data_IF_331092582193
#
_entry.id   IF_331092582193
#
_cell.length_a   1.000
_cell.length_b   1.000
_cell.length_c   1.000
_cell.angle_alpha   90.00
_cell.angle_beta   90.00
_cell.angle_gamma   90.00
#
_symmetry.space_group_name_H-M   'P 1'
#
loop_
_entity.id
_entity.type
_entity.pdbx_description
1 polymer ?
#
# COMPACT_ATOMS: atom_id res chain seq x y z
N UNK A 1 -1.86 -9.11 4.42
CA UNK A 1 -2.75 -9.69 4.96
C UNK A 1 -2.13 -11.35 5.74
N UNK A 2 -2.76 -11.27 6.55
CA UNK A 2 -2.60 -12.94 7.21
C UNK A 2 -4.00 -13.37 7.72
N UNK A 3 -4.28 -14.60 7.83
CA UNK A 3 -5.39 -14.90 8.69
C UNK A 3 -5.28 -15.76 10.04
N UNK A 4 -6.33 -15.33 10.80
CA UNK A 4 -5.65 -15.52 12.14
C UNK A 4 -6.19 -17.00 12.54
N UNK A 5 -6.61 -17.51 11.52
CA UNK A 5 -7.21 -19.38 11.18
C UNK A 5 -5.55 -20.02 10.78
N UNK A 6 -5.27 -19.84 10.00
CA UNK A 6 -3.70 -20.52 9.50
C UNK A 6 -2.50 -20.09 9.92
N UNK A 7 -2.92 -18.11 10.07
CA UNK A 7 -1.50 -17.82 10.60
C UNK A 7 -0.86 -17.45 9.54
N UNK A 8 0.65 -17.26 9.18
CA UNK A 8 1.40 -16.46 8.15
C UNK A 8 1.88 -17.88 7.40
N UNK A 9 1.52 -17.87 6.26
CA UNK A 9 1.86 -18.82 4.73
C UNK A 9 3.05 -18.60 4.68
N UNK A 10 3.88 -19.73 3.94
CA UNK A 10 4.78 -19.52 2.85
C UNK A 10 4.75 -18.29 1.88
N UNK A 11 3.86 -17.97 1.12
CA UNK A 11 3.91 -17.09 0.54
C UNK A 11 4.06 -15.23 1.41
N UNK A 12 3.06 -15.42 2.28
CA UNK A 12 3.60 -14.55 3.36
C UNK A 12 4.71 -13.98 3.59
N UNK A 13 5.88 -14.84 4.25
CA UNK A 13 7.11 -15.00 4.29
C UNK A 13 8.02 -14.46 2.95
N UNK A 14 7.65 -14.43 1.35
CA UNK A 14 8.18 -14.05 0.50
C UNK A 14 7.62 -12.73 0.08
N UNK A 15 6.62 -12.28 0.36
CA UNK A 15 6.30 -11.11 0.32
C UNK A 15 6.80 -9.93 1.26
N UNK A 16 7.04 -10.62 2.24
CA UNK A 16 7.39 -10.00 3.80
C UNK A 16 8.90 -10.13 3.30
N UNK A 17 9.95 -10.88 2.98
CA UNK A 17 11.23 -10.34 2.32
C UNK A 17 11.42 -9.38 1.18
N UNK A 18 10.33 -9.45 0.00
CA UNK A 18 10.79 -8.75 -1.04
C UNK A 18 10.30 -7.46 -0.73
N UNK A 19 9.29 -7.32 0.63
CA UNK A 19 9.06 -5.23 1.20
C UNK A 19 10.30 -5.71 2.18
N UNK A 20 11.07 -6.14 2.65
CA UNK A 20 12.00 -6.03 3.28
C UNK A 20 13.83 -5.39 2.81
N UNK A 21 13.77 -6.31 1.73
CA UNK A 21 14.80 -6.21 0.72
C UNK A 21 14.79 -5.04 0.29
N UNK A 22 13.49 -4.43 -0.27
CA UNK A 22 13.07 -2.95 -1.23
C UNK A 22 12.89 -1.89 -0.09
N UNK A 23 13.06 -1.96 1.51
CA UNK A 23 13.20 -1.14 2.26
C UNK A 23 11.35 -0.74 2.37
N UNK A 24 10.48 -1.42 1.96
CA UNK A 24 9.00 -0.58 2.19
C UNK A 24 8.85 -0.77 3.01
N UNK A 25 7.91 0.37 4.00
CA UNK A 25 7.74 0.29 5.03
C UNK A 25 6.17 -0.84 5.39
N UNK A 26 6.29 -1.54 6.51
CA UNK A 26 4.61 -2.43 5.79
C UNK A 26 4.21 -2.09 7.03
N UNK A 27 2.89 -2.37 7.24
CA UNK A 27 1.72 -2.69 8.50
C UNK A 27 1.22 -4.18 8.33
N UNK A 28 0.89 -5.01 9.37
CA UNK A 28 0.41 -6.40 9.22
C UNK A 28 -1.12 -5.78 9.65
N UNK A 29 -1.78 -6.89 9.25
CA UNK A 29 -3.49 -6.86 9.33
C UNK A 29 -4.00 -8.62 9.25
N UNK A 30 -4.26 -9.16 10.58
CA UNK A 30 -4.42 -10.38 10.90
C UNK A 30 -6.07 -10.20 10.67
N UNK A 31 -6.82 -11.21 9.68
CA UNK A 31 -8.16 -11.24 9.54
C UNK A 31 -9.30 -12.33 9.97
N UNK A 32 -9.99 -12.83 10.24
CA UNK A 32 -11.02 -13.78 10.92
C UNK A 32 -10.63 -14.23 11.86
N UNK A 33 -10.70 -13.00 12.79
CA UNK A 33 -10.10 -13.04 14.24
C UNK A 33 -11.14 -13.66 14.89
N UNK A 34 -12.41 -13.30 14.46
CA UNK A 34 -13.62 -14.31 15.12
C UNK A 34 -13.82 -15.29 15.12
N UNK A 35 -13.32 -16.36 14.20
CA UNK A 35 -13.24 -17.47 14.14
C UNK A 35 -12.34 -18.46 14.98
N UNK A 36 -11.08 -17.63 15.74
CA UNK A 36 -10.78 -18.15 16.70
C UNK A 36 -10.28 -17.71 18.12
N UNK A 37 -10.13 -18.53 19.09
CA UNK A 37 -10.27 -17.84 20.41
C UNK A 37 -8.96 -17.11 20.85
N UNK A 38 -8.58 -15.92 21.73
CA UNK A 38 -7.70 -15.17 22.41
C UNK A 38 -6.21 -15.66 22.11
N UNK A 39 -6.19 -17.27 22.46
CA UNK A 39 -4.77 -17.82 22.72
C UNK A 39 -4.35 -18.15 21.33
N UNK A 40 -5.25 -18.51 20.14
CA UNK A 40 -4.75 -18.54 18.88
C UNK A 40 -4.37 -17.51 18.35
N UNK A 41 -5.14 -16.59 18.55
CA UNK A 41 -5.13 -15.31 17.95
C UNK A 41 -3.70 -14.51 18.35
N UNK A 42 -2.89 -15.35 19.90
CA UNK A 42 -2.02 -14.64 20.36
C UNK A 42 -0.60 -15.51 19.90
N UNK A 43 -0.63 -16.85 19.73
CA UNK A 43 0.22 -17.28 19.34
C UNK A 43 0.55 -16.99 17.50
N UNK A 44 -0.54 -16.89 16.87
CA UNK A 44 -0.15 -16.14 15.45
C UNK A 44 0.26 -14.73 15.28
N UNK A 45 0.19 -13.37 16.45
CA UNK A 45 0.98 -12.99 16.82
C UNK A 45 2.35 -12.92 17.37
N UNK A 46 2.23 -13.64 18.00
CA UNK A 46 4.22 -13.86 18.30
C UNK A 46 4.40 -14.58 17.16
N UNK A 47 3.78 -15.97 16.24
CA UNK A 47 4.24 -16.06 14.95
C UNK A 47 5.00 -14.67 14.09
N UNK A 48 3.96 -13.64 13.94
CA UNK A 48 3.91 -12.74 12.68
C UNK A 48 5.20 -11.90 13.12
N UNK A 49 5.96 -11.56 14.93
CA UNK A 49 6.37 -10.69 15.53
C UNK A 49 7.59 -11.89 15.12
N UNK A 50 7.90 -13.00 15.62
CA UNK A 50 9.29 -13.73 15.14
C UNK A 50 9.79 -13.67 13.62
N UNK A 51 8.64 -13.44 12.57
CA UNK A 51 9.07 -13.40 10.76
C UNK A 51 9.63 -12.05 11.03
N UNK A 52 8.83 -11.15 11.07
CA UNK A 52 9.41 -9.37 11.39
C UNK A 52 10.69 -9.22 11.74
N UNK A 53 11.19 -10.25 13.00
CA UNK A 53 12.50 -9.69 13.50
C UNK A 53 13.71 -10.75 12.55
N UNK A 54 13.06 -11.93 11.78
CA UNK A 54 13.74 -12.59 11.07
C UNK A 54 13.56 -11.96 9.43
N UNK A 55 13.08 -11.00 9.32
CA UNK A 55 12.94 -10.60 8.18
C UNK A 55 13.83 -8.96 7.78
N UNK A 56 14.65 -8.97 9.34
CA UNK A 56 15.67 -7.67 9.74
C UNK A 56 14.66 -6.67 9.89
N UNK A 57 14.15 -6.64 9.69
CA UNK A 57 12.92 -5.45 10.12
C UNK A 57 13.15 -5.21 11.26
N UNK A 58 13.87 -3.76 12.18
CA UNK A 58 13.79 -3.44 13.69
C UNK A 58 13.06 -2.82 14.58
N UNK A 59 11.89 -3.13 13.67
CA UNK A 59 10.64 -2.07 13.86
C UNK A 59 9.65 -3.45 14.93
N UNK A 60 9.06 -2.68 16.47
CA UNK A 60 8.73 -3.27 17.30
C UNK A 60 7.58 -3.59 16.64
N UNK A 61 6.98 -4.56 16.75
CA UNK A 61 5.66 -4.99 16.36
C UNK A 61 4.64 -4.62 17.39
N UNK A 62 3.69 -3.75 17.05
CA UNK A 62 2.40 -2.95 18.15
C UNK A 62 1.22 -3.19 17.64
N UNK A 63 0.48 -3.87 18.72
CA UNK A 63 -1.30 -4.18 18.59
C UNK A 63 -2.05 -2.94 18.67
N UNK A 64 -2.75 -2.47 17.40
CA UNK A 64 -3.77 -1.65 17.56
C UNK A 64 -4.99 -1.93 18.31
N UNK A 65 -5.38 -1.55 19.14
CA UNK A 65 -6.42 -1.62 19.74
C UNK A 65 -7.81 -0.83 19.90
N UNK A 66 -6.72 0.39 20.28
CA UNK A 66 -7.58 1.73 20.43
C UNK A 66 -7.40 2.58 18.70
N UNK A 67 -8.15 3.96 18.49
CA UNK A 67 -8.11 4.65 17.45
C UNK A 67 -6.83 5.59 17.88
N UNK A 68 -7.08 5.87 19.04
CA UNK A 68 -5.17 6.73 19.40
C UNK A 68 -4.50 5.97 19.00
N UNK A 69 -3.88 5.03 18.93
CA UNK A 69 -3.16 3.66 18.15
C UNK A 69 -2.82 3.75 17.27
N UNK A 70 -4.21 3.56 16.59
CA UNK A 70 -3.41 3.40 14.93
C UNK A 70 -3.55 5.06 14.59
N UNK A 71 -3.40 6.02 15.09
CA UNK A 71 -3.43 7.15 14.52
C UNK A 71 -1.84 7.68 14.67
N UNK A 72 -1.09 6.88 15.72
CA UNK A 72 0.07 7.01 16.35
C UNK A 72 1.09 6.00 14.94
N UNK A 73 -0.04 5.02 15.05
CA UNK A 73 0.73 4.20 14.13
C UNK A 73 0.93 4.51 12.87
N UNK A 74 0.08 4.75 12.50
CA UNK A 74 -0.07 5.78 11.15
C UNK A 74 1.12 6.72 10.73
N UNK A 75 1.54 8.16 11.79
CA UNK A 75 2.08 8.76 11.73
C UNK A 75 3.93 8.06 11.97
N UNK A 76 3.84 6.97 12.41
CA UNK A 76 4.93 6.43 12.95
C UNK A 76 5.30 5.11 11.67
N UNK A 77 4.76 4.72 11.12
CA UNK A 77 4.99 3.70 9.93
C UNK A 77 6.00 4.38 9.18
N UNK A 78 6.28 5.77 8.54
CA UNK A 78 7.33 5.86 7.72
C UNK A 78 8.83 6.31 8.66
N UNK A 79 8.27 6.01 9.92
CA UNK A 79 9.82 6.30 10.75
C UNK A 79 10.01 5.12 10.97
N UNK A 80 11.22 4.60 11.12
CA UNK A 80 12.00 3.73 11.53
C UNK A 80 11.76 2.78 13.27
N UNK A 81 10.83 1.97 13.13
CA UNK A 81 10.86 1.59 14.93
C UNK A 81 9.64 0.90 14.91
N UNK A 82 8.20 1.08 13.85
CA UNK A 82 7.12 0.36 14.51
C UNK A 82 6.63 -0.51 13.73
N UNK A 83 6.12 -1.41 13.31
CA UNK A 83 5.03 -2.16 12.47
C UNK A 83 3.60 -2.48 13.24
N UNK A 84 2.63 -1.49 12.42
CA UNK A 84 0.91 -1.30 13.14
C UNK A 84 0.63 -3.32 12.75
N UNK A 85 0.28 -3.83 14.22
CA UNK A 85 -0.56 -5.06 13.68
C UNK A 85 -2.39 -5.49 14.34
N UNK A 86 -3.15 -4.91 13.08
CA UNK A 86 -4.40 -4.70 13.35
C UNK A 86 -5.53 -5.78 13.03
N UNK A 87 -6.15 -6.49 14.05
CA UNK A 87 -6.76 -7.42 13.94
C UNK A 87 -8.34 -7.12 13.28
N UNK A 88 -8.51 -7.44 12.21
CA UNK A 88 -9.90 -7.47 11.96
C UNK A 88 -10.85 -8.27 11.22
N UNK A 89 -12.16 -8.45 11.38
CA UNK A 89 -13.00 -9.29 10.74
C UNK A 89 -14.04 -8.27 9.74
N UNK A 90 -13.93 -9.18 9.03
CA UNK A 90 -14.67 -8.10 7.53
C UNK A 90 -16.14 -8.70 7.11
N UNK A 91 -16.03 -9.47 8.11
CA UNK A 91 -17.94 -10.96 8.29
C UNK A 91 -18.48 -9.71 9.39
N UNK A 92 -18.01 -9.73 10.67
CA UNK A 92 -18.97 -9.07 11.45
C UNK A 92 -18.30 -7.49 11.55
N UNK A 93 -17.35 -6.93 10.39
CA UNK A 93 -17.24 -6.07 10.62
C UNK A 93 -15.77 -5.28 11.77
N UNK A 94 -15.99 -6.09 12.57
CA UNK A 94 -15.42 -5.56 14.23
C UNK A 94 -13.61 -5.01 13.91
N UNK A 95 -13.14 -4.00 14.13
CA UNK A 95 -11.42 -3.78 13.96
C UNK A 95 -11.59 -3.02 12.33
N UNK A 96 -12.54 -2.48 11.13
CA UNK A 96 -13.18 -1.90 10.44
C UNK A 96 -13.14 -0.50 10.94
N UNK A 97 -13.19 0.09 11.64
CA UNK A 97 -13.14 1.21 12.28
C UNK A 97 -11.79 2.01 12.23
N UNK A 98 -10.81 1.01 12.76
CA UNK A 98 -9.52 0.86 13.34
C UNK A 98 -8.80 1.32 11.71
N UNK A 99 -9.23 0.10 10.89
CA UNK A 99 -7.88 0.36 9.65
C UNK A 99 -8.62 1.29 8.95
N UNK A 100 -9.81 1.75 9.05
CA UNK A 100 -10.44 2.98 8.20
C UNK A 100 -9.33 4.14 8.92
N UNK A 101 -9.75 4.23 10.25
CA UNK A 101 -9.01 5.70 10.80
C UNK A 101 -7.38 5.55 11.26
N UNK A 102 -6.76 4.49 10.33
CA UNK A 102 -5.73 4.05 10.04
C UNK A 102 -4.91 4.55 9.01
N UNK A 103 -5.87 4.00 8.08
CA UNK A 103 -5.76 4.75 6.62
C UNK A 103 -6.29 5.62 6.15
N UNK A 104 -6.84 6.49 7.15
CA UNK A 104 -7.26 8.44 6.67
C UNK A 104 -5.98 9.12 7.22
N UNK A 105 -5.24 8.60 8.21
CA UNK A 105 -3.90 9.12 9.11
C UNK A 105 -2.94 9.18 8.08
N UNK A 106 -2.35 8.11 7.23
CA UNK A 106 -1.49 7.88 7.16
C UNK A 106 -0.81 8.40 5.32
N UNK A 107 0.38 9.06 5.69
CA UNK A 107 0.87 9.83 4.85
C UNK A 107 1.25 9.56 3.48
N UNK A 108 0.59 10.43 2.69
CA UNK A 108 0.56 10.23 1.81
C UNK A 108 2.39 10.06 0.99
N UNK A 109 2.44 9.10 0.10
CA UNK A 109 3.69 8.70 -0.19
C UNK A 109 4.90 10.23 -0.46
N UNK A 110 5.70 10.30 -0.35
CA UNK A 110 6.68 11.70 -0.53
C UNK A 110 6.48 12.62 0.37
N UNK A 111 7.43 13.35 0.50
CA UNK A 111 7.25 14.78 1.51
C UNK A 111 6.18 15.67 0.95
N UNK A 112 5.55 16.49 1.54
CA UNK A 112 4.87 17.89 0.72
C UNK A 112 5.97 18.93 -0.55
N UNK A 113 7.13 18.55 0.47
CA UNK A 113 8.57 19.47 -0.58
C UNK A 113 8.96 18.74 -2.23
N UNK A 114 8.31 17.14 -2.22
CA UNK A 114 8.72 16.17 -2.79
C UNK A 114 7.77 16.11 -4.18
N UNK A 115 6.43 16.66 -3.53
CA UNK A 115 5.14 16.62 -3.75
C UNK A 115 5.06 17.94 -5.14
N UNK A 116 5.63 18.27 -4.60
CA UNK A 116 5.42 20.16 -5.70
C UNK A 116 6.76 20.10 -6.36
N UNK A 117 7.98 19.04 -6.38
CA UNK A 117 8.61 19.61 -6.96
C UNK A 117 8.66 18.43 -8.48
N UNK A 118 7.91 17.37 -7.92
CA UNK A 118 6.92 16.23 -8.90
C UNK A 118 6.31 16.72 -9.70
N UNK A 119 4.93 17.91 -9.21
CA UNK A 119 4.62 18.53 -9.42
C UNK A 119 5.07 20.07 -10.77
N UNK A 120 5.77 20.06 -10.76
CA UNK A 120 6.77 20.77 -11.35
C UNK A 120 7.92 20.61 -12.49
N UNK A 121 7.69 19.11 -12.56
CA UNK A 121 8.28 18.14 -13.50
C UNK A 121 7.03 18.01 -14.65
N UNK A 122 8.17 17.42 -16.18
CA UNK A 122 7.13 17.23 -17.28
C UNK A 122 6.48 15.86 -16.95
N UNK A 123 5.52 15.51 -17.11
CA UNK A 123 4.32 14.36 -17.21
C UNK A 123 4.91 13.86 -17.16
N UNK A 124 5.10 12.38 -16.39
CA UNK A 124 5.19 11.00 -16.97
C UNK A 124 4.58 10.16 -16.45
N UNK A 125 4.18 9.40 -17.47
CA UNK A 125 2.88 8.29 -17.24
C UNK A 125 3.41 7.16 -17.81
N UNK A 126 3.06 6.30 -16.95
CA UNK A 126 3.98 4.37 -17.23
C UNK A 126 2.36 3.79 -17.94
N UNK A 127 1.86 3.89 -18.90
CA UNK A 127 0.84 2.97 -19.25
C UNK A 127 0.87 1.39 -18.60
N UNK A 128 -0.17 1.00 -18.02
CA UNK A 128 -0.16 -0.84 -17.78
C UNK A 128 -1.46 -1.22 -18.34
N UNK A 129 -2.67 -0.45 -18.52
CA UNK A 129 -3.22 -1.34 -19.07
C UNK A 129 -3.61 -0.56 -20.17
N UNK A 130 -4.77 -0.84 -21.42
CA UNK A 130 -5.64 0.25 -22.22
C UNK A 130 -6.90 -0.85 -22.47
N UNK A 131 -7.48 0.58 -22.66
CA UNK A 131 -8.99 -0.01 -23.06
C UNK A 131 -9.69 0.86 -24.11
N UNK A 132 -10.55 0.05 -24.65
CA UNK A 132 -10.88 0.56 -25.90
C UNK A 132 -12.73 0.56 -25.43
N UNK A 133 -13.35 1.63 -25.01
CA UNK A 133 -14.65 1.86 -24.92
C UNK A 133 -15.60 2.66 -25.95
N UNK A 134 -16.84 1.50 -26.08
CA UNK A 134 -17.40 2.57 -26.94
C UNK A 134 -17.84 4.33 -26.84
N UNK A 135 -17.80 5.01 -27.98
CA UNK A 135 -18.46 5.74 -28.11
C UNK A 135 -17.19 6.85 -27.03
N UNK A 136 -16.09 6.42 -26.12
CA UNK A 136 -15.13 7.51 -25.51
C UNK A 136 -13.98 7.07 -26.29
N UNK A 137 -13.64 6.18 -26.77
CA UNK A 137 -12.14 5.83 -27.39
C UNK A 137 -11.10 4.97 -26.66
N UNK A 138 -10.35 5.26 -26.99
CA UNK A 138 -9.08 4.75 -26.20
C UNK A 138 -8.86 5.36 -24.56
N UNK A 139 -8.74 4.46 -23.55
CA UNK A 139 -8.43 4.61 -22.24
C UNK A 139 -7.59 3.94 -21.83
N UNK A 140 -6.37 4.91 -21.46
CA UNK A 140 -4.95 4.28 -20.85
C UNK A 140 -5.04 4.10 -19.34
N UNK A 141 -4.88 3.46 -18.57
CA UNK A 141 -5.22 2.54 -17.74
C UNK A 141 -3.09 3.03 -16.43
N UNK A 142 -3.07 3.50 -15.76
CA UNK A 142 -1.53 3.64 -15.18
C UNK A 142 -1.34 4.48 -13.88
N UNK A 143 0.12 4.57 -14.09
CA UNK A 143 0.58 5.52 -12.94
C UNK A 143 1.25 6.59 -13.35
N UNK A 144 0.97 7.98 -13.04
CA UNK A 144 1.51 9.32 -12.88
C UNK A 144 2.56 9.44 -11.71
N UNK A 145 3.92 9.36 -12.76
CA UNK A 145 5.14 9.30 -11.96
C UNK A 145 5.76 10.78 -11.26
N UNK A 146 5.63 11.67 -12.73
CA UNK A 146 5.76 13.02 -12.28
C UNK A 146 4.69 13.93 -12.97
N UNK A 147 4.73 15.21 -12.73
CA UNK A 147 3.86 16.00 -13.63
C UNK A 147 2.91 16.50 -13.04
N UNK A 148 2.28 16.65 -14.14
CA UNK A 148 0.77 16.93 -14.46
C UNK A 148 -0.24 17.11 -15.45
N UNK A 149 -0.76 16.47 -15.67
CA UNK A 149 -1.91 16.07 -16.93
C UNK A 149 -3.45 16.15 -16.66
N UNK A 150 -3.66 17.38 -17.48
CA UNK A 150 -5.37 18.07 -17.40
C UNK A 150 -5.54 17.53 -18.96
N UNK A 151 -7.04 17.80 -18.81
CA UNK A 151 -7.94 17.64 -20.39
C UNK A 151 -7.49 19.09 -21.07
N UNK A 152 -7.13 18.75 -22.35
CA UNK A 152 -6.79 19.03 -23.65
C UNK A 152 -5.19 19.81 -23.63
N UNK A 153 -4.17 18.96 -22.85
CA UNK A 153 -3.31 19.00 -22.52
C UNK A 153 -2.56 18.03 -24.14
N UNK A 154 -1.49 18.61 -24.72
CA UNK A 154 -0.25 17.68 -25.61
C UNK A 154 0.25 17.20 -24.76
N UNK A 155 0.15 15.38 -24.67
CA UNK A 155 1.29 14.85 -24.40
C UNK A 155 2.02 13.46 -25.87
N UNK A 156 3.03 13.14 -25.17
CA UNK A 156 3.75 12.31 -26.48
C UNK A 156 3.66 10.78 -25.94
N UNK A 157 3.05 10.46 -26.64
CA UNK A 157 2.38 8.96 -26.15
C UNK A 157 3.99 7.64 -26.90
N UNK A 158 4.05 6.68 -26.32
CA UNK A 158 5.33 6.00 -26.66
C UNK A 158 6.32 5.30 -25.81
N UNK A 159 7.43 4.60 -25.95
CA UNK A 159 7.84 4.55 -26.80
C UNK A 159 6.80 3.12 -27.78
N UNK A 160 6.65 3.77 -29.23
CA UNK A 160 6.47 2.22 -29.87
C UNK A 160 7.27 1.47 -30.76
N UNK A 161 6.72 0.19 -31.29
CA UNK A 161 7.51 -0.65 -32.00
C UNK A 161 9.13 -0.11 -32.15
N UNK A 162 9.04 0.94 -32.92
CA UNK A 162 9.94 1.63 -34.28
C UNK A 162 10.90 2.69 -33.17
N UNK A 163 10.32 2.54 -31.91
CA UNK A 163 11.44 3.79 -30.76
C UNK A 163 10.31 4.97 -31.12
N UNK A 164 9.21 5.15 -31.96
CA UNK A 164 8.82 6.53 -32.12
C UNK A 164 7.87 7.05 -30.70
N UNK A 165 7.85 8.60 -31.01
CA UNK A 165 6.51 9.00 -29.88
C UNK A 165 5.48 9.70 -30.91
N UNK A 166 4.65 9.87 -30.61
CA UNK A 166 3.18 10.76 -31.09
C UNK A 166 2.02 11.41 -30.30
N UNK A 167 2.29 12.89 -30.92
CA UNK A 167 1.98 13.71 -30.06
C UNK A 167 0.40 13.40 -30.16
N UNK A 168 -0.34 13.19 -28.94
CA UNK A 168 -1.42 12.98 -28.61
C UNK A 168 -2.45 14.17 -28.12
N UNK A 169 -3.50 14.57 -27.74
CA UNK A 169 -4.29 15.35 -26.78
C UNK A 169 -5.26 14.65 -25.57
N UNK A 170 -5.35 15.18 -24.82
CA UNK A 170 -5.60 14.34 -24.14
C UNK A 170 -7.72 15.16 -23.53
N UNK A 171 -8.05 13.94 -23.91
CA UNK A 171 -10.10 14.35 -24.23
C UNK A 171 -10.15 14.69 -22.70
#
# INVERSE_FOLDING_TARGET
>A
LVSAETGPTATTKEHLGLAAALNIPVFVVITKWDLVEKEQLDRVIKSVTSLLSRAGMVACPKRVKRKRDAVKAAANLCSFGTVPILCISCVSGAGLGLIRCFLNVLPPTGTTGSRLQLASQPPLFTIEEMFNVPHVGTVVGGMLSSGRLQEGDAVLVGPYKDGSFEKVKLD
#
